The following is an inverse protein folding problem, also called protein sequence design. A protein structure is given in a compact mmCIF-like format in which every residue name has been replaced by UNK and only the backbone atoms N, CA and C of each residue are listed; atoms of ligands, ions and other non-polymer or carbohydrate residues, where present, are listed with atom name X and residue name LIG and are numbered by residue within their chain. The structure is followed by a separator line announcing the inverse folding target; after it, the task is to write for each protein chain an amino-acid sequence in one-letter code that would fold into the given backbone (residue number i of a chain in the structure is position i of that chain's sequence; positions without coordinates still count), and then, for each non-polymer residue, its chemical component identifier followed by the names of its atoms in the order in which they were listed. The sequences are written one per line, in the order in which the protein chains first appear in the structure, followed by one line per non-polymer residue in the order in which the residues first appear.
data_IF_533613696032
#
_entry.id   IF_533613696032
#
_cell.length_a   1.000
_cell.length_b   1.000
_cell.length_c   1.000
_cell.angle_alpha   90.00
_cell.angle_beta   90.00
_cell.angle_gamma   90.00
#
_symmetry.space_group_name_H-M   'P 1'
#
loop_
_entity.id
_entity.type
_entity.pdbx_description
1 polymer ?
#
# COMPACT_ATOMS: atom_id res chain seq x y z
N UNK A 1 57.10 -57.66 14.24
CA UNK A 1 56.99 -56.54 14.96
C UNK A 1 55.93 -56.18 13.61
N UNK A 2 54.95 -56.24 13.32
CA UNK A 2 53.80 -55.43 12.58
C UNK A 2 53.07 -54.57 13.40
N UNK A 3 53.66 -53.20 12.42
CA UNK A 3 52.82 -51.93 12.76
C UNK A 3 51.22 -51.61 12.23
N UNK A 4 50.05 -51.60 12.68
CA UNK A 4 49.20 -51.46 12.61
C UNK A 4 48.73 -49.54 11.98
N UNK A 5 48.56 -49.37 10.86
CA UNK A 5 47.93 -48.24 10.61
C UNK A 5 46.76 -48.33 10.64
N UNK A 6 46.10 -47.06 11.85
CA UNK A 6 44.65 -46.74 11.85
C UNK A 6 44.46 -45.72 11.22
N UNK A 7 43.24 -46.08 10.02
CA UNK A 7 42.64 -44.64 9.41
C UNK A 7 41.56 -44.09 9.89
N UNK A 8 41.83 -42.70 9.95
CA UNK A 8 40.49 -41.90 10.78
C UNK A 8 40.03 -41.43 9.59
N UNK A 9 39.02 -42.00 9.69
CA UNK A 9 37.79 -41.59 8.43
C UNK A 9 37.28 -40.12 8.60
N UNK A 10 37.12 -39.05 8.36
CA UNK A 10 36.95 -38.18 9.02
C UNK A 10 35.40 -37.71 8.07
N UNK A 11 34.46 -37.92 8.88
CA UNK A 11 33.03 -37.45 8.08
C UNK A 11 32.90 -35.43 8.30
N UNK A 12 33.03 -35.32 6.80
CA UNK A 12 32.12 -33.64 6.57
C UNK A 12 31.02 -33.91 6.71
N UNK A 13 30.35 -33.43 7.96
CA UNK A 13 28.96 -33.19 8.18
C UNK A 13 28.48 -31.73 7.17
N UNK A 14 28.56 -31.83 6.08
CA UNK A 14 28.18 -30.19 5.34
C UNK A 14 26.29 -29.94 5.95
N UNK A 15 26.13 -29.02 6.67
CA UNK A 15 25.46 -28.33 7.55
C UNK A 15 25.30 -27.22 6.40
N UNK A 16 24.01 -28.04 5.47
CA UNK A 16 23.10 -27.31 4.34
C UNK A 16 22.30 -26.19 5.26
N UNK A 17 22.94 -25.05 5.66
CA UNK A 17 22.05 -23.95 5.68
C UNK A 17 20.57 -23.61 4.74
N UNK A 18 19.59 -24.12 5.05
CA UNK A 18 19.00 -23.32 3.84
C UNK A 18 18.54 -21.83 4.78
N UNK A 19 18.65 -21.23 3.64
CA UNK A 19 18.42 -20.00 3.52
C UNK A 19 17.09 -19.47 3.94
N UNK A 20 15.66 -19.50 4.69
CA UNK A 20 14.93 -19.08 4.84
C UNK A 20 14.17 -18.23 3.71
N UNK A 21 13.95 -18.18 2.73
CA UNK A 21 13.29 -16.95 1.83
C UNK A 21 12.62 -15.93 2.84
N UNK A 22 13.40 -15.01 2.52
CA UNK A 22 12.25 -13.88 3.53
C UNK A 22 10.62 -14.25 2.64
N UNK A 23 9.88 -13.92 3.29
CA UNK A 23 8.28 -13.92 3.13
C UNK A 23 8.21 -12.85 2.37
N UNK A 24 7.55 -13.20 1.28
CA UNK A 24 7.47 -11.99 0.16
C UNK A 24 5.86 -11.04 0.92
N UNK A 25 5.89 -9.67 1.00
CA UNK A 25 5.18 -8.90 1.46
C UNK A 25 4.31 -7.95 0.35
N UNK A 26 2.66 -8.22 0.90
CA UNK A 26 1.55 -7.56 -0.52
C UNK A 26 1.31 -6.76 0.85
N UNK A 27 0.47 -5.38 0.44
CA UNK A 27 -0.38 -4.71 0.98
C UNK A 27 -1.15 -4.11 -0.32
N UNK A 28 -2.52 -4.06 -0.17
CA UNK A 28 -4.01 -4.53 -0.82
C UNK A 28 -4.89 -3.46 -0.28
N UNK A 29 -5.28 -2.06 -1.06
CA UNK A 29 -6.14 -1.45 -1.50
C UNK A 29 -7.06 -1.27 -2.04
N UNK A 30 -8.23 -1.41 -1.26
CA UNK A 30 -9.71 -0.41 -2.31
C UNK A 30 -9.66 0.57 -1.75
N UNK A 31 -10.07 1.07 -3.33
CA UNK A 31 -10.40 2.82 -3.50
C UNK A 31 -11.61 2.73 -3.99
N UNK A 32 -12.15 3.91 -3.81
CA UNK A 32 -13.44 4.25 -4.20
C UNK A 32 -14.18 3.51 -3.05
N UNK A 33 -14.56 3.95 -2.33
CA UNK A 33 -15.54 3.36 -1.01
C UNK A 33 -15.98 4.04 -0.03
N UNK A 34 -16.76 3.88 0.03
CA UNK A 34 -18.76 4.79 0.79
C UNK A 34 -19.80 5.13 0.23
N UNK A 35 -19.39 4.32 -0.93
CA UNK A 35 -20.38 4.83 -2.03
C UNK A 35 -21.70 3.49 -1.89
N UNK A 36 -21.29 2.31 -1.86
CA UNK A 36 -22.22 1.46 -1.44
C UNK A 36 -22.12 0.06 -0.49
N UNK A 37 -23.09 0.32 0.67
CA UNK A 37 -22.71 -0.54 2.14
C UNK A 37 -22.51 -1.59 1.87
N UNK A 38 -23.22 -2.44 0.39
CA UNK A 38 -23.59 -3.98 0.12
C UNK A 38 -21.66 -4.17 -0.06
N UNK A 39 -21.16 -3.59 -0.96
CA UNK A 39 -19.88 -3.83 -1.54
C UNK A 39 -18.68 -3.30 -0.34
N UNK A 40 -18.57 -2.33 0.36
CA UNK A 40 -18.36 -2.02 1.31
C UNK A 40 -17.68 -2.96 2.71
N UNK A 41 -19.40 -4.21 3.07
CA UNK A 41 -18.90 -4.65 3.76
C UNK A 41 -18.34 -5.94 3.31
N UNK A 42 -18.41 -6.05 1.96
CA UNK A 42 -17.48 -7.43 1.54
C UNK A 42 -16.25 -7.05 1.50
N UNK A 43 -15.30 -6.11 1.14
CA UNK A 43 -14.42 -5.53 1.63
C UNK A 43 -13.59 -5.49 3.26
N UNK A 44 -14.29 -5.27 4.02
CA UNK A 44 -14.18 -5.32 5.38
C UNK A 44 -14.38 -6.69 5.94
N UNK A 45 -15.00 -7.42 5.07
CA UNK A 45 -15.29 -9.11 5.22
C UNK A 45 -13.75 -10.38 4.47
N UNK A 46 -12.82 -9.24 3.77
CA UNK A 46 -12.08 -9.94 3.58
C UNK A 46 -11.17 -10.70 4.07
N UNK A 47 -9.99 -11.64 4.27
CA UNK A 47 -9.63 -12.50 5.02
C UNK A 47 -8.25 -11.99 5.22
N UNK A 48 -8.04 -10.57 5.22
CA UNK A 48 -6.90 -10.07 5.10
C UNK A 48 -6.60 -8.47 5.78
N UNK A 49 -5.81 -7.73 5.88
CA UNK A 49 -5.84 -6.27 6.62
C UNK A 49 -6.24 -5.32 5.27
N UNK A 50 -6.43 -5.45 4.38
CA UNK A 50 -7.00 -4.85 3.32
C UNK A 50 -6.86 -3.52 3.66
N UNK A 51 -6.41 -2.60 3.00
CA UNK A 51 -6.83 -0.57 3.84
C UNK A 51 -7.70 -0.39 2.68
N UNK A 52 -8.39 0.40 3.00
CA UNK A 52 -9.81 0.90 2.57
C UNK A 52 -9.36 2.46 2.40
N UNK A 53 -9.86 2.77 1.05
CA UNK A 53 -9.40 4.25 0.73
C UNK A 53 -11.14 4.79 0.53
N UNK A 54 -11.55 5.58 0.89
CA UNK A 54 -12.76 6.57 1.18
C UNK A 54 -12.99 7.82 1.01
N UNK A 55 -14.22 7.86 -0.37
CA UNK A 55 -14.30 8.85 -1.02
C UNK A 55 -15.25 9.79 0.10
N UNK A 56 -14.27 11.05 0.45
CA UNK A 56 -15.51 11.57 1.44
C UNK A 56 -16.97 12.75 1.21
N UNK A 57 -16.83 13.08 -0.04
CA UNK A 57 -18.65 13.18 -0.49
C UNK A 57 -19.28 11.77 -0.33
N UNK A 58 -19.16 10.70 -0.31
CA UNK A 58 -20.02 9.72 -0.34
C UNK A 58 -20.91 10.00 1.27
N UNK A 59 -21.64 8.65 0.91
CA UNK A 59 -23.04 9.04 1.69
C UNK A 59 -22.56 8.46 2.84
N UNK A 60 -22.11 6.92 3.01
CA UNK A 60 -22.02 6.42 4.39
C UNK A 60 -20.13 6.84 4.10
N UNK A 61 -19.03 7.33 4.04
CA UNK A 61 -17.73 7.48 3.92
C UNK A 61 -17.53 7.40 5.49
N UNK A 62 -18.14 8.25 6.56
CA UNK A 62 -17.91 8.72 8.21
C UNK A 62 -18.29 7.21 8.78
N UNK A 63 -19.87 6.40 8.17
CA UNK A 63 -19.75 4.97 8.88
C UNK A 63 -19.15 4.05 7.96
N UNK A 64 -18.58 3.72 7.24
CA UNK A 64 -17.48 2.69 6.91
C UNK A 64 -16.10 3.39 7.43
N UNK A 65 -15.99 4.36 7.55
CA UNK A 65 -14.36 4.57 8.37
C UNK A 65 -14.68 4.30 10.27
N UNK A 66 -15.40 4.63 10.64
CA UNK A 66 -15.47 4.20 11.66
C UNK A 66 -15.63 2.58 12.26
N UNK A 67 -16.41 2.07 11.08
CA UNK A 67 -16.94 0.50 10.77
C UNK A 67 -14.87 0.05 10.57
N UNK A 68 -14.22 0.45 9.90
CA UNK A 68 -13.20 -0.56 9.25
C UNK A 68 -12.08 -0.04 10.23
N UNK A 69 -11.68 1.04 11.09
CA UNK A 69 -10.97 1.67 12.40
C UNK A 69 -11.43 0.48 13.09
N UNK A 70 -12.63 0.18 13.46
CA UNK A 70 -13.35 -0.81 14.56
C UNK A 70 -12.79 -1.95 14.46
N UNK A 71 -12.76 -2.46 12.97
CA UNK A 71 -12.33 -3.66 12.62
C UNK A 71 -10.75 -3.70 12.40
N UNK A 72 -9.94 -2.71 13.08
CA UNK A 72 -8.40 -2.57 13.15
C UNK A 72 -7.86 -2.84 11.60
N UNK A 73 -8.23 -2.23 10.65
CA UNK A 73 -8.45 -1.58 9.25
C UNK A 73 -7.55 -0.93 8.99
N UNK A 74 -6.59 -0.12 8.39
CA UNK A 74 -6.35 1.18 7.88
C UNK A 74 -7.07 1.49 7.18
N UNK A 75 -7.04 3.37 7.31
CA UNK A 75 -8.14 3.85 6.58
C UNK A 75 -7.18 5.17 6.14
N UNK A 76 -7.87 5.09 4.74
CA UNK A 76 -7.32 6.10 3.86
C UNK A 76 -8.56 7.27 3.20
N UNK A 77 -8.46 8.83 3.77
CA UNK A 77 -9.26 9.26 3.02
C UNK A 77 -8.55 9.96 1.59
N UNK A 78 -9.42 9.15 0.53
CA UNK A 78 -9.19 9.20 -0.99
C UNK A 78 -9.68 10.47 -1.38
N UNK A 79 -8.78 11.05 -1.27
CA UNK A 79 -8.98 12.65 -1.63
C UNK A 79 -9.04 13.09 -3.23
N UNK A 80 -10.28 13.67 -3.69
CA UNK A 80 -10.18 13.92 -5.05
C UNK A 80 -9.24 14.88 -5.55
N UNK A 81 -8.71 14.36 -6.24
CA UNK A 81 -7.80 15.50 -7.55
C UNK A 81 -8.15 15.84 -8.81
N UNK A 82 -8.09 17.21 -9.30
CA UNK A 82 -7.80 16.54 -10.74
C UNK A 82 -7.55 16.04 -11.64
N UNK A 83 -8.32 15.47 -12.54
CA UNK A 83 -9.43 15.94 -13.51
C UNK A 83 -10.38 15.38 -12.77
N UNK A 84 -10.41 15.11 -11.27
CA UNK A 84 -11.42 14.70 -10.26
C UNK A 84 -12.75 15.97 -9.86
N UNK A 85 -13.43 16.24 -9.89
CA UNK A 85 -14.60 17.08 -9.98
C UNK A 85 -15.51 16.71 -8.09
N UNK A 86 -15.98 17.75 -7.80
CA UNK A 86 -16.98 17.66 -6.79
C UNK A 86 -16.32 18.92 -4.95
N UNK A 87 -17.19 18.33 -4.21
CA UNK A 87 -16.66 19.68 -3.35
C UNK A 87 -15.33 19.78 -2.67
N UNK A 88 -14.58 18.80 -2.38
CA UNK A 88 -13.44 18.36 -2.04
C UNK A 88 -12.13 18.30 -3.15
N UNK A 89 -12.56 17.92 -3.93
CA UNK A 89 -11.39 18.10 -5.01
C UNK A 89 -10.35 19.53 -5.13
N UNK A 90 -8.93 18.60 -5.63
CA UNK A 90 -7.86 19.76 -5.66
C UNK A 90 -7.69 20.09 -7.09
N UNK A 91 -7.37 21.33 -6.92
CA UNK A 91 -7.01 21.61 -9.01
C UNK A 91 -6.19 22.81 -8.80
N UNK A 92 -5.34 22.60 -9.79
CA UNK A 92 -4.24 23.51 -9.81
C UNK A 92 -4.19 24.94 -9.30
N UNK A 93 -5.52 25.46 -10.14
CA UNK A 93 -6.13 26.91 -10.12
C UNK A 93 -6.20 27.08 -8.69
N UNK A 94 -6.73 26.51 -8.19
CA UNK A 94 -7.08 27.00 -6.72
C UNK A 94 -5.79 27.47 -5.77
N UNK A 95 -6.40 28.48 -5.06
CA UNK A 95 -5.06 29.16 -3.60
C UNK A 95 -4.80 28.12 -2.90
N UNK A 96 -3.76 27.96 -2.36
CA UNK A 96 -3.40 27.35 -0.86
C UNK A 96 -4.46 26.94 -0.17
N UNK A 97 -5.09 28.24 0.24
CA UNK A 97 -6.05 28.32 1.39
C UNK A 97 -7.56 27.76 0.96
N UNK A 98 -7.53 27.58 -0.15
CA UNK A 98 -8.91 26.61 -0.58
C UNK A 98 -8.63 25.37 -0.31
N UNK A 99 -7.25 25.08 -1.27
CA UNK A 99 -7.17 23.03 -1.03
C UNK A 99 -6.61 22.99 0.36
N UNK A 100 -6.34 23.99 1.28
CA UNK A 100 -5.97 23.46 2.53
C UNK A 100 -7.51 23.33 3.49
N UNK A 101 -8.23 24.15 3.02
CA UNK A 101 -9.66 24.09 3.38
C UNK A 101 -10.73 23.10 2.96
N UNK A 102 -10.41 22.72 1.71
CA UNK A 102 -11.22 21.28 1.29
C UNK A 102 -10.60 20.57 2.12
N UNK A 103 -9.14 19.69 2.01
CA UNK A 103 -8.42 18.85 3.14
C UNK A 103 -9.20 18.93 4.70
N UNK A 104 -9.48 20.05 5.11
CA UNK A 104 -9.79 19.99 6.53
C UNK A 104 -11.21 19.00 6.56
N UNK A 105 -12.18 20.00 5.46
CA UNK A 105 -13.38 19.27 5.41
C UNK A 105 -13.37 17.92 4.80
N UNK A 106 -12.86 17.52 4.34
CA UNK A 106 -12.47 16.32 3.76
C UNK A 106 -12.32 15.08 5.04
N UNK A 107 -11.03 15.21 5.24
CA UNK A 107 -10.49 14.76 6.68
C UNK A 107 -11.81 14.71 8.37
N UNK A 108 -12.86 15.73 8.06
CA UNK A 108 -13.94 15.86 8.84
C UNK A 108 -14.75 14.87 8.24
N UNK A 109 -14.53 14.16 7.01
CA UNK A 109 -15.98 13.25 6.67
C UNK A 109 -15.42 12.11 6.93
N UNK A 110 -13.73 11.28 6.95
CA UNK A 110 -13.61 10.79 7.32
C UNK A 110 -12.22 10.55 8.48
N UNK A 111 -13.23 10.89 9.73
CA UNK A 111 -12.20 11.28 11.04
C UNK A 111 -11.35 10.81 11.56
N UNK A 112 -11.20 8.96 10.79
CA UNK A 112 -10.65 7.54 11.10
C UNK A 112 -9.16 7.90 10.46
N UNK A 113 -9.05 8.43 9.40
CA UNK A 113 -7.77 8.61 8.35
C UNK A 113 -6.70 8.47 8.61
N UNK A 114 -5.88 7.59 8.63
CA UNK A 114 -4.70 7.38 8.93
C UNK A 114 -4.13 7.90 7.71
N UNK A 115 -4.05 7.92 7.06
CA UNK A 115 -3.55 8.71 5.74
C UNK A 115 -4.26 8.87 4.62
N UNK A 116 -3.47 9.63 3.48
CA UNK A 116 -4.19 9.85 2.26
C UNK A 116 -3.95 9.60 0.87
N UNK A 117 -4.70 9.08 0.12
CA UNK A 117 -4.18 8.95 -0.92
C UNK A 117 -5.19 9.57 -1.76
N UNK A 118 -4.60 9.61 -3.82
CA UNK A 118 -5.03 10.14 -4.69
C UNK A 118 -6.31 9.81 -5.10
N UNK A 119 -7.28 10.18 -5.39
CA UNK A 119 -8.42 9.52 -6.35
C UNK A 119 -8.16 10.46 -7.73
N UNK A 120 -8.31 9.86 -8.36
CA UNK A 120 -7.51 10.44 -10.11
C UNK A 120 -6.27 11.35 -9.96
N UNK A 121 -6.14 12.26 -10.08
CA UNK A 121 -5.35 13.19 -9.85
C UNK A 121 -4.36 13.42 -10.79
N UNK A 122 -4.39 12.84 -12.38
CA UNK A 122 -3.41 12.50 -13.64
C UNK A 122 -3.05 14.33 -13.33
N UNK A 123 -4.00 15.48 -13.68
CA UNK A 123 -3.17 16.87 -13.75
C UNK A 123 -2.63 16.93 -12.01
N UNK A 124 -3.57 17.02 -10.91
CA UNK A 124 -2.63 17.35 -9.96
C UNK A 124 -1.69 16.60 -9.30
N UNK A 125 -1.50 16.10 -9.81
CA UNK A 125 -0.68 14.85 -8.60
C UNK A 125 0.87 15.54 -9.36
N UNK A 126 0.71 16.03 -10.69
CA UNK A 126 2.15 16.33 -11.54
C UNK A 126 2.69 18.03 -11.09
N UNK A 127 1.76 18.86 -10.52
CA UNK A 127 1.47 20.03 -9.96
C UNK A 127 2.50 20.11 -8.75
N UNK A 128 3.73 20.22 -9.17
CA UNK A 128 4.75 20.24 -7.76
C UNK A 128 4.53 21.24 -6.43
N UNK A 129 4.31 22.27 -6.79
CA UNK A 129 3.98 23.35 -5.84
C UNK A 129 2.81 22.66 -4.73
N UNK A 130 1.43 22.15 -5.45
CA UNK A 130 0.55 21.76 -4.17
C UNK A 130 0.40 20.69 -4.07
N UNK A 131 1.91 19.27 -4.40
CA UNK A 131 1.93 18.25 -3.76
C UNK A 131 3.17 18.77 -2.80
N UNK A 132 3.95 19.44 -2.83
CA UNK A 132 4.61 20.18 -1.91
C UNK A 132 3.92 20.48 -0.57
N UNK A 133 3.07 21.27 -0.86
CA UNK A 133 2.16 21.80 -0.02
C UNK A 133 1.25 20.74 0.97
N UNK A 134 0.71 19.57 -0.20
CA UNK A 134 -0.17 18.10 0.91
C UNK A 134 0.78 17.70 1.81
N UNK A 135 2.05 17.01 0.95
CA UNK A 135 3.44 16.51 1.88
C UNK A 135 3.68 16.85 3.29
N UNK A 136 3.85 18.42 3.21
CA UNK A 136 3.90 18.98 4.52
C UNK A 136 2.98 18.94 5.61
N UNK A 137 1.71 19.48 4.75
CA UNK A 137 0.22 19.51 5.68
C UNK A 137 -0.13 18.04 5.93
N UNK A 138 0.44 16.47 5.59
CA UNK A 138 0.44 15.46 5.79
C UNK A 138 1.06 15.10 7.20
N UNK A 139 2.69 15.68 7.11
CA UNK A 139 3.62 15.44 7.96
C UNK A 139 3.30 16.17 9.17
N UNK A 140 3.00 17.31 9.26
CA UNK A 140 2.32 18.12 10.42
C UNK A 140 1.56 17.41 11.10
N UNK A 141 0.47 16.94 10.31
CA UNK A 141 -1.40 16.00 11.05
C UNK A 141 -0.62 14.27 11.18
N UNK A 142 1.00 14.37 11.33
CA UNK A 142 0.98 12.71 11.28
C UNK A 142 0.46 11.43 10.30
N UNK A 143 0.40 11.90 9.17
CA UNK A 143 -0.90 11.07 8.27
C UNK A 143 -0.07 10.61 7.73
N UNK A 144 0.01 9.46 6.67
CA UNK A 144 0.21 8.62 6.07
C UNK A 144 -0.05 9.17 4.10
N UNK A 145 1.15 8.35 3.13
CA UNK A 145 0.66 9.06 2.08
C UNK A 145 0.93 7.91 1.05
N UNK A 146 -0.08 7.71 0.23
CA UNK A 146 0.25 6.85 -0.83
C UNK A 146 -0.14 7.55 -2.09
N UNK A 147 0.85 7.28 -3.19
CA UNK A 147 0.99 7.70 -4.35
C UNK A 147 -0.24 6.37 -5.40
N UNK A 148 -1.51 7.01 -5.59
CA UNK A 148 -2.21 5.98 -6.28
C UNK A 148 -1.45 5.39 -8.14
N UNK A 149 -0.36 6.37 -8.22
CA UNK A 149 0.46 7.01 -9.64
C UNK A 149 -0.68 6.80 -10.74
N UNK A 150 -1.65 7.57 -10.72
CA UNK A 150 -2.79 7.43 -11.95
C UNK A 150 -1.96 7.94 -13.80
N UNK A 151 -1.02 8.66 -12.97
CA UNK A 151 0.11 9.13 -14.19
C UNK A 151 1.43 9.41 -13.66
N UNK A 152 2.48 8.71 -15.17
CA UNK A 152 3.73 8.86 -14.92
C UNK A 152 4.22 10.22 -14.75
N UNK A 153 3.50 11.27 -14.88
CA UNK A 153 3.90 12.83 -14.60
C UNK A 153 4.08 12.70 -13.49
N UNK A 154 3.54 11.81 -12.13
CA UNK A 154 3.46 12.38 -10.88
C UNK A 154 4.48 12.32 -10.14
N UNK A 155 4.76 14.09 -9.74
CA UNK A 155 5.72 13.96 -8.53
C UNK A 155 5.30 13.97 -6.80
N UNK A 156 4.26 13.31 -6.99
CA UNK A 156 3.96 13.47 -5.07
C UNK A 156 4.56 12.47 -4.25
N UNK A 157 5.09 11.34 -4.94
CA UNK A 157 6.07 10.73 -4.54
C UNK A 157 7.50 11.22 -3.88
N UNK A 158 7.95 12.02 -4.88
CA UNK A 158 9.14 13.24 -5.17
C UNK A 158 9.23 13.83 -4.06
N UNK A 159 8.17 14.74 -3.71
CA UNK A 159 7.76 15.65 -2.66
C UNK A 159 7.83 15.12 -1.30
N UNK A 160 6.86 14.11 -0.99
CA UNK A 160 7.00 13.17 0.18
C UNK A 160 8.47 12.51 0.39
N UNK A 161 9.05 12.05 -0.08
CA UNK A 161 10.33 11.49 0.31
C UNK A 161 11.19 12.76 0.25
N UNK A 162 11.07 13.79 -0.31
CA UNK A 162 12.38 14.84 -0.08
C UNK A 162 11.94 15.28 1.55
N UNK A 163 11.01 15.30 2.18
CA UNK A 163 10.39 15.84 3.41
C UNK A 163 10.84 14.47 4.46
N UNK A 164 10.85 13.11 3.46
CA UNK A 164 10.72 11.77 5.00
C UNK A 164 8.90 12.12 5.44
N UNK A 165 8.43 12.30 4.50
CA UNK A 165 6.73 11.80 4.69
C UNK A 165 6.87 10.42 5.04
N UNK A 166 6.44 9.61 5.39
CA UNK A 166 5.84 8.23 5.77
C UNK A 166 5.31 7.66 4.30
N UNK A 167 5.30 7.44 3.35
CA UNK A 167 5.18 7.42 2.34
C UNK A 167 5.64 6.21 1.20
N UNK A 168 4.49 6.03 0.55
CA UNK A 168 4.72 4.23 -0.77
C UNK A 168 3.80 4.82 -1.57
N UNK A 169 4.48 4.53 -2.73
CA UNK A 169 3.79 4.10 -4.45
C UNK A 169 3.05 2.96 -4.94
N UNK A 170 1.96 3.19 -5.05
CA UNK A 170 1.24 1.61 -5.76
C UNK A 170 1.88 0.78 -6.91
N UNK A 171 2.25 -0.33 -7.48
CA UNK A 171 3.44 -0.83 -8.18
C UNK A 171 2.12 -1.52 -9.04
N UNK A 172 0.96 -1.72 -8.54
CA UNK A 172 0.03 -2.30 -9.62
C UNK A 172 -1.32 -2.35 -9.44
N UNK A 173 -2.09 -1.90 -10.76
CA UNK A 173 -3.34 -1.88 -10.44
C UNK A 173 -4.62 -3.00 -10.80
N UNK A 174 -4.97 -3.71 -9.91
CA UNK A 174 -6.01 -4.92 -10.15
C UNK A 174 -6.55 -5.25 -11.30
N UNK A 175 -7.40 -3.62 -11.44
CA UNK A 175 -9.09 -4.23 -11.96
C UNK A 175 -9.54 -2.94 -13.29
N UNK A 176 -7.99 -2.34 -13.94
CA UNK A 176 -7.94 -1.55 -15.21
C UNK A 176 -8.79 -2.33 -16.38
N UNK A 177 -8.97 -3.80 -16.28
CA UNK A 177 -9.70 -4.27 -16.64
C UNK A 177 -10.64 -5.39 -15.72
N UNK A 178 -12.28 -4.92 -15.32
CA UNK A 178 -12.27 -5.30 -14.48
C UNK A 178 -13.11 -6.83 -14.36
N UNK A 179 -12.29 -7.79 -15.64
CA UNK A 179 -13.24 -8.99 -15.66
C UNK A 179 -12.11 -10.41 -14.15
N UNK A 180 -12.72 -11.19 -14.07
CA UNK A 180 -12.49 -12.42 -13.17
C UNK A 180 -10.78 -12.67 -13.67
N UNK A 181 -10.96 -12.86 -14.92
CA UNK A 181 -9.37 -13.71 -15.30
C UNK A 181 -8.16 -12.47 -15.53
N UNK A 182 -8.34 -10.94 -15.76
CA UNK A 182 -7.79 -9.88 -15.50
C UNK A 182 -7.27 -9.57 -14.22
N UNK A 183 -8.11 -9.38 -13.43
CA UNK A 183 -7.73 -9.21 -12.05
C UNK A 183 -6.76 -10.24 -11.62
N UNK A 184 -7.03 -11.61 -11.73
CA UNK A 184 -6.61 -13.07 -10.90
C UNK A 184 -5.06 -12.56 -12.01
N UNK A 185 -5.13 -12.37 -13.13
CA UNK A 185 -3.66 -12.42 -13.75
C UNK A 185 -2.95 -10.73 -13.03
N UNK A 186 -3.41 -9.78 -13.02
CA UNK A 186 -2.85 -8.72 -12.02
C UNK A 186 -2.12 -9.34 -10.65
N UNK A 187 -3.40 -9.76 -9.86
CA UNK A 187 -3.03 -10.39 -8.57
C UNK A 187 -1.70 -10.70 -8.63
N UNK A 188 -1.61 -12.60 -9.24
CA UNK A 188 -0.62 -13.15 -9.65
C UNK A 188 0.76 -12.39 -10.18
N UNK A 189 0.77 -11.37 -10.87
CA UNK A 189 1.64 -10.31 -11.29
C UNK A 189 2.29 -9.41 -9.98
N UNK A 190 1.19 -9.10 -9.26
CA UNK A 190 2.09 -8.51 -8.14
C UNK A 190 2.19 -9.26 -6.94
N UNK A 191 2.09 -10.32 -6.56
CA UNK A 191 2.57 -11.65 -6.17
C UNK A 191 4.40 -11.90 -6.42
N UNK A 192 4.21 -12.42 -8.29
CA UNK A 192 5.97 -12.21 -8.77
C UNK A 192 6.22 -11.22 -8.27
N UNK A 193 6.14 -10.44 -8.51
CA UNK A 193 6.80 -8.58 -8.07
C UNK A 193 7.26 -8.44 -6.55
N UNK A 194 6.52 -8.82 -5.91
CA UNK A 194 6.56 -8.92 -3.64
C UNK A 194 7.92 -10.40 -3.72
N UNK A 195 7.73 -11.53 -4.56
CA UNK A 195 8.46 -12.31 -4.96
C UNK A 195 10.35 -12.20 -5.38
N UNK A 196 9.97 -11.28 -6.22
CA UNK A 196 11.67 -10.57 -6.98
C UNK A 196 11.88 -9.48 -5.95
N UNK A 197 11.34 -8.43 -5.47
CA UNK A 197 11.82 -7.34 -4.72
C UNK A 197 11.71 -7.88 -3.07
N UNK A 198 10.45 -8.13 -2.94
CA UNK A 198 10.31 -8.27 -1.37
C UNK A 198 8.97 -7.55 -0.93
N UNK A 199 8.60 -7.05 -1.59
CA UNK A 199 7.25 -6.35 -1.41
C UNK A 199 6.44 -5.94 -2.58
N UNK A 200 5.11 -5.64 -2.72
CA UNK A 200 4.15 -5.01 -3.81
C UNK A 200 3.01 -4.38 -2.96
N UNK A 201 2.85 -3.34 -3.76
CA UNK A 201 1.87 -2.51 -2.82
C UNK A 201 0.57 -2.56 -4.41
N UNK A 202 -0.48 -2.92 -3.84
CA UNK A 202 -1.59 -3.66 -4.86
C UNK A 202 -2.27 -2.52 -4.53
N UNK A 203 -3.19 -1.82 -5.60
CA UNK A 203 -4.77 -1.07 -5.92
C UNK A 203 -5.81 -1.54 -6.93
N UNK A 204 -6.80 -1.97 -5.91
CA UNK A 204 -8.39 -2.12 -6.91
C UNK A 204 -9.56 -1.14 -6.55
N UNK A 205 -10.61 -1.60 -6.95
CA UNK A 205 -11.59 -0.94 -6.64
C UNK A 205 -12.88 -2.44 -6.19
N UNK A 206 -14.31 -1.55 -5.63
CA UNK A 206 -15.04 -2.33 -5.08
C UNK A 206 -15.78 -3.09 -6.38
N UNK A 207 -15.38 -3.44 -7.33
CA UNK A 207 -16.30 -4.34 -8.15
C UNK A 207 -16.05 -5.52 -8.03
N UNK A 208 -17.31 -6.54 -8.51
CA UNK A 208 -17.71 -7.66 -8.16
C UNK A 208 -16.74 -8.92 -8.81
N UNK A 209 -15.94 -8.54 -9.48
CA UNK A 209 -15.24 -9.50 -10.17
C UNK A 209 -13.52 -9.21 -9.34
N UNK A 210 -13.33 -8.32 -8.60
CA UNK A 210 -12.08 -7.77 -8.07
C UNK A 210 -12.54 -8.19 -6.43
N UNK A 211 -13.44 -7.98 -5.64
CA UNK A 211 -13.89 -8.67 -4.74
C UNK A 211 -14.26 -10.18 -4.85
N UNK A 212 -14.93 -10.94 -5.98
CA UNK A 212 -14.90 -12.30 -5.46
C UNK A 212 -13.32 -13.03 -5.96
N UNK A 213 -12.64 -12.36 -6.79
CA UNK A 213 -11.19 -13.07 -6.83
C UNK A 213 -9.94 -12.49 -5.62
N UNK A 214 -10.28 -11.75 -4.90
CA UNK A 214 -9.82 -11.45 -4.11
C UNK A 214 -9.84 -12.26 -2.40
N UNK A 215 -11.71 -12.20 -2.12
CA UNK A 215 -11.52 -13.91 -1.64
C UNK A 215 -11.45 -14.93 -1.96
N UNK A 216 -11.34 -15.53 -2.87
CA UNK A 216 -10.54 -16.76 -3.28
C UNK A 216 -9.71 -16.50 -3.18
N UNK A 217 -8.37 -15.31 -3.36
CA UNK A 217 -7.12 -15.70 -3.45
C UNK A 217 -6.38 -15.52 -2.27
N UNK A 218 -6.98 -14.52 -1.79
CA UNK A 218 -6.00 -14.01 -0.24
C UNK A 218 -5.47 -15.24 0.11
N UNK A 219 -6.79 -16.08 0.82
CA UNK A 219 -6.33 -17.51 1.93
C UNK A 219 -5.60 -18.45 1.49
N UNK A 220 -5.04 -18.26 0.13
CA UNK A 220 -3.71 -18.95 -0.67
C UNK A 220 -2.65 -18.60 -0.93
N UNK A 221 -2.33 -16.80 -0.74
CA UNK A 221 -1.33 -16.41 -0.52
C UNK A 221 -0.04 -16.89 0.32
N UNK A 222 -0.02 -16.95 1.46
CA UNK A 222 0.62 -17.81 2.71
C UNK A 222 1.45 -19.24 1.96
N UNK A 223 0.40 -19.85 1.80
CA UNK A 223 1.14 -20.78 0.86
C UNK A 223 1.88 -20.72 -0.74
N UNK A 224 1.66 -19.70 -1.00
CA UNK A 224 2.95 -19.34 -1.95
C UNK A 224 4.43 -18.42 -1.34
N UNK A 225 4.54 -18.28 -0.02
CA UNK A 225 5.12 -18.30 0.40
C UNK A 225 4.90 -15.86 0.66
N UNK A 226 3.77 -15.45 0.66
CA UNK A 226 3.26 -14.04 0.77
C UNK A 226 2.76 -13.90 1.77
N UNK A 227 2.82 -12.90 2.26
CA UNK A 227 1.90 -12.37 3.57
C UNK A 227 1.22 -11.13 3.14
N UNK A 228 0.01 -10.75 3.30
CA UNK A 228 -0.45 -9.05 3.24
C UNK A 228 -0.41 -8.78 4.52
N UNK A 229 0.07 -7.60 4.54
CA UNK A 229 0.32 -7.04 5.85
C UNK A 229 -0.51 -5.43 5.55
N UNK A 230 -0.73 -4.48 6.24
CA UNK A 230 -1.05 -2.97 6.14
C UNK A 230 -0.23 -2.32 5.35
N UNK A 231 -0.89 -0.89 4.87
CA UNK A 231 0.23 0.07 4.90
C UNK A 231 0.91 0.99 5.41
N UNK A 232 0.88 0.91 7.11
CA UNK A 232 1.78 1.03 7.99
C UNK A 232 3.24 0.44 7.94
N UNK A 233 3.12 -1.09 7.87
CA UNK A 233 4.05 -2.37 7.98
C UNK A 233 4.82 -2.19 6.48
N UNK A 234 4.04 -1.84 5.44
CA UNK A 234 4.50 -1.55 4.30
C UNK A 234 5.45 -0.49 4.03
N UNK A 235 4.79 0.85 4.86
CA UNK A 235 5.78 1.17 4.24
C UNK A 235 7.10 1.62 5.44
N UNK A 236 6.97 1.19 6.45
CA UNK A 236 8.03 1.00 7.20
C UNK A 236 9.13 0.23 6.69
N UNK A 237 8.85 -1.24 5.70
CA UNK A 237 9.49 -2.38 5.84
C UNK A 237 10.28 -1.43 4.37
N UNK A 238 9.49 -0.90 3.30
CA UNK A 238 10.11 0.13 2.50
C UNK A 238 11.01 0.58 2.61
N UNK A 239 10.74 1.66 3.83
CA UNK A 239 11.80 2.44 4.71
C UNK A 239 13.42 1.72 5.04
N UNK A 240 13.10 0.98 5.73
CA UNK A 240 14.35 0.21 6.35
C UNK A 240 15.26 -0.71 5.11
N UNK A 241 14.37 -1.21 3.74
CA UNK A 241 15.31 -1.58 2.33
C UNK A 241 15.63 -0.67 2.24
N UNK A 242 15.26 0.94 2.00
CA UNK A 242 16.41 2.16 1.40
C UNK A 242 16.96 2.77 2.18
N UNK A 243 17.61 2.15 3.23
CA UNK A 243 18.38 2.71 4.10
C UNK A 243 19.83 1.63 3.82
N UNK A 244 20.98 2.30 3.13
CA UNK A 244 21.74 1.34 2.74
C UNK A 244 22.89 0.86 4.01
N UNK A 245 22.73 0.46 4.92
CA UNK A 245 23.81 -0.53 5.57
C UNK A 245 23.53 -0.76 7.02
N UNK A 246 22.48 -1.10 7.73
CA UNK A 246 22.50 -1.60 8.76
C UNK A 246 22.36 -3.31 9.20
N UNK A 247 23.00 -3.89 8.20
CA UNK A 247 23.40 -5.71 8.01
C UNK A 247 23.87 -6.25 7.81
N UNK A 248 25.17 -5.88 8.01
CA UNK A 248 26.55 -6.69 8.53
C UNK A 248 27.42 -6.42 9.66
N UNK A 249 26.93 -7.24 10.63
CA UNK A 249 27.92 -7.27 11.64
C UNK A 249 29.28 -7.27 11.27
N UNK A 250 30.41 -6.47 10.93
CA UNK A 250 31.33 -6.67 11.14
C UNK A 250 32.18 -6.95 12.82
N UNK A 251 32.65 -8.33 12.73
CA UNK A 251 33.39 -8.53 13.88
C UNK A 251 34.80 -7.88 13.58
N UNK A 252 35.51 -6.98 14.85
CA UNK A 252 36.21 -6.39 14.93
C UNK A 252 37.20 -7.88 15.87
N UNK A 253 37.94 -7.55 14.94
CA UNK A 253 39.08 -8.69 15.70
C UNK A 253 39.88 -7.31 16.68
#
# INVERSE_FOLDING_TARGET
MRAGRWLLAGALALASTLAQAATAQLTIVIDDLGQNPSRDRQVLALPAPVVLAIIPETRYAAELAAAAHRAGRTVLLHLPMDPAGGPYAWHPEMSSAERLQRLDRALERVPEADGVNNHEGSRMTADRPAMAELMQVLQERHLLFLDSRTSAATVAAAEAQKIGLASVSRDVFLDNDATPAAVAAQLAEGVRLAQRQGSAVLIGHPHPATLAVLAQQLPLLKAQGVEVIDLPQMIALRANQAMPGHGRSGRYR
#
